data_IF_451091800706
#
_entry.id   IF_451091800706
#
_cell.length_a   1.000
_cell.length_b   1.000
_cell.length_c   1.000
_cell.angle_alpha   90.00
_cell.angle_beta   90.00
_cell.angle_gamma   90.00
#
_symmetry.space_group_name_H-M   'P 1'
#
loop_
_entity.id
_entity.type
_entity.pdbx_description
1 polymer ?
#
# COMPACT_ATOMS: atom_id res chain seq x y z
N UNK A 1 58.83 -27.53 -26.81
CA UNK A 1 59.09 -26.23 -26.85
C UNK A 1 58.13 -25.02 -26.87
N UNK A 2 56.91 -24.91 -26.08
CA UNK A 2 57.10 -23.68 -24.96
C UNK A 2 56.73 -22.58 -25.37
N UNK A 3 55.86 -21.65 -25.15
CA UNK A 3 54.66 -21.52 -24.34
C UNK A 3 53.79 -20.49 -24.63
N UNK A 4 52.50 -20.34 -24.70
CA UNK A 4 51.72 -19.41 -24.83
C UNK A 4 51.66 -18.70 -22.99
N UNK A 5 52.08 -17.51 -23.02
CA UNK A 5 52.24 -16.43 -21.98
C UNK A 5 50.80 -16.42 -21.27
N UNK A 6 50.39 -16.55 -20.28
CA UNK A 6 48.72 -16.30 -19.15
C UNK A 6 48.89 -15.05 -19.18
N UNK A 7 47.99 -14.09 -19.73
CA UNK A 7 47.71 -12.98 -18.66
C UNK A 7 46.25 -13.41 -17.47
N UNK A 8 47.17 -12.94 -16.28
CA UNK A 8 46.40 -12.90 -15.14
C UNK A 8 46.01 -11.17 -14.66
N UNK A 9 44.63 -11.48 -14.55
CA UNK A 9 43.44 -10.15 -14.02
C UNK A 9 44.18 -9.72 -12.29
N UNK A 10 44.41 -8.87 -12.02
CA UNK A 10 44.54 -8.68 -10.39
C UNK A 10 43.18 -8.83 -9.39
N UNK A 11 42.74 -9.50 -9.07
CA UNK A 11 41.88 -9.72 -7.85
C UNK A 11 41.88 -8.32 -6.69
N UNK A 12 41.13 -7.52 -6.69
CA UNK A 12 40.72 -6.56 -5.62
C UNK A 12 39.76 -7.07 -4.78
N UNK A 13 40.43 -7.56 -3.46
CA UNK A 13 40.39 -7.32 -2.03
C UNK A 13 39.07 -5.92 -1.59
N UNK A 14 38.60 -6.06 -1.59
CA UNK A 14 37.55 -5.00 -0.57
C UNK A 14 36.67 -5.30 0.56
N UNK A 15 37.10 -4.76 1.88
CA UNK A 15 36.67 -4.75 2.79
C UNK A 15 34.95 -5.27 3.83
N UNK A 16 35.41 -6.57 3.94
CA UNK A 16 34.06 -6.74 5.03
C UNK A 16 34.20 -5.86 6.26
N UNK A 17 33.01 -4.80 6.38
CA UNK A 17 33.12 -4.13 7.76
C UNK A 17 31.27 -3.88 7.58
N UNK A 18 30.45 -4.39 8.48
CA UNK A 18 29.36 -3.96 9.29
C UNK A 18 28.33 -5.20 9.73
N UNK A 19 28.92 -6.00 10.61
CA UNK A 19 28.46 -6.54 11.14
C UNK A 19 28.57 -6.67 12.44
N UNK A 20 27.68 -6.17 13.96
CA UNK A 20 27.45 -5.44 15.21
C UNK A 20 26.84 -4.32 15.18
N UNK A 21 25.73 -3.87 15.38
CA UNK A 21 24.98 -3.57 16.26
C UNK A 21 23.63 -3.47 15.85
N UNK A 22 22.54 -4.47 16.59
CA UNK A 22 21.68 -4.34 17.05
C UNK A 22 21.47 -5.75 17.88
N UNK A 23 21.80 -5.96 19.37
CA UNK A 23 21.53 -6.68 20.83
C UNK A 23 21.49 -6.12 21.31
N UNK A 24 20.84 -4.63 21.22
CA UNK A 24 20.68 -3.84 22.97
C UNK A 24 19.23 -3.24 22.70
N UNK A 25 18.10 -3.74 22.75
CA UNK A 25 16.82 -2.93 22.61
C UNK A 25 15.69 -3.97 22.95
N UNK A 26 16.12 -5.18 22.70
CA UNK A 26 14.91 -5.98 22.97
C UNK A 26 14.40 -6.64 24.40
N UNK A 27 15.50 -6.31 25.54
CA UNK A 27 15.93 -7.02 26.81
C UNK A 27 14.91 -6.11 27.76
N UNK A 28 14.70 -5.03 27.02
CA UNK A 28 14.48 -3.94 28.28
C UNK A 28 12.48 -3.68 28.27
N UNK A 29 11.87 -4.71 27.18
CA UNK A 29 10.28 -4.32 27.48
C UNK A 29 9.38 -5.99 27.99
N UNK A 30 10.60 -6.51 28.71
CA UNK A 30 9.83 -7.88 29.24
C UNK A 30 10.01 -8.36 30.52
N UNK A 31 10.29 -7.11 31.67
CA UNK A 31 10.22 -7.05 33.33
C UNK A 31 9.15 -6.28 33.75
N UNK A 32 7.79 -5.45 33.08
CA UNK A 32 6.80 -5.94 34.05
C UNK A 32 5.68 -6.14 33.91
N UNK A 33 5.13 -7.21 34.25
CA UNK A 33 3.52 -7.67 34.43
C UNK A 33 4.13 -8.25 35.94
N UNK A 34 3.56 -7.43 36.77
CA UNK A 34 3.69 -8.04 38.40
C UNK A 34 3.03 -7.62 38.73
N UNK A 35 1.77 -8.52 39.45
CA UNK A 35 0.14 -8.11 40.13
C UNK A 35 0.43 -6.92 41.26
N UNK A 36 -0.68 -6.37 41.34
CA UNK A 36 -0.91 -5.56 42.98
C UNK A 36 -1.79 -4.41 42.94
N UNK A 37 -3.10 -5.05 43.36
CA UNK A 37 -3.96 -4.20 43.31
C UNK A 37 -3.70 -3.31 44.48
N UNK A 38 -3.81 -1.62 44.27
CA UNK A 38 -4.17 -0.66 45.46
C UNK A 38 -5.09 0.29 44.35
N UNK A 39 -6.41 0.90 44.97
CA UNK A 39 -6.70 1.97 45.60
C UNK A 39 -6.33 3.21 44.53
N UNK A 40 -8.11 3.66 44.15
CA UNK A 40 -7.91 5.17 43.78
C UNK A 40 -7.42 6.54 44.18
N UNK A 41 -7.12 7.31 43.41
CA UNK A 41 -7.19 8.59 44.02
C UNK A 41 -6.95 9.11 42.59
N UNK A 42 -7.70 9.95 42.20
CA UNK A 42 -8.23 11.37 41.06
C UNK A 42 -7.59 12.12 41.32
N UNK A 43 -7.12 13.09 40.43
CA UNK A 43 -7.00 14.41 40.61
C UNK A 43 -7.84 15.04 39.18
N UNK A 44 -9.14 16.51 39.48
CA UNK A 44 -9.40 17.54 38.87
C UNK A 44 -8.18 17.88 37.60
N UNK A 45 -8.97 18.25 36.44
CA UNK A 45 -8.56 19.14 35.72
C UNK A 45 -8.94 20.72 35.71
N UNK A 46 -8.70 21.57 35.60
CA UNK A 46 -9.01 22.77 35.42
C UNK A 46 -8.83 23.28 33.91
N UNK A 47 -10.26 23.87 33.50
CA UNK A 47 -10.39 24.66 32.36
C UNK A 47 -9.69 25.82 31.66
N UNK A 48 -9.08 26.11 30.76
CA UNK A 48 -9.56 26.95 29.78
C UNK A 48 -8.99 27.33 28.50
N UNK A 49 -9.66 27.57 27.65
CA UNK A 49 -9.39 28.98 26.49
C UNK A 49 -8.35 28.96 25.03
N UNK A 50 -9.11 27.94 23.94
CA UNK A 50 -8.87 28.91 23.05
C UNK A 50 -8.08 29.88 22.54
N UNK A 51 -7.17 29.31 21.12
CA UNK A 51 -6.98 30.06 19.95
C UNK A 51 -5.88 30.84 20.08
N UNK A 52 -4.70 30.35 19.19
CA UNK A 52 -4.33 31.70 18.65
C UNK A 52 -3.55 30.84 17.36
N UNK A 53 -3.60 31.18 16.04
CA UNK A 53 -3.04 31.01 14.74
C UNK A 53 -1.91 32.25 14.61
N UNK A 54 -0.43 32.14 13.88
CA UNK A 54 0.11 32.62 13.06
C UNK A 54 1.38 32.74 13.57
N UNK A 55 2.51 33.45 12.61
CA UNK A 55 2.18 34.31 11.31
C UNK A 55 4.08 33.45 10.51
N UNK A 56 3.42 33.77 8.90
CA UNK A 56 4.69 33.26 8.24
C UNK A 56 5.42 34.90 8.51
N UNK A 57 6.51 35.42 8.55
CA UNK A 57 6.95 36.65 8.56
C UNK A 57 7.85 36.53 7.13
N UNK A 58 6.89 37.59 6.69
CA UNK A 58 8.06 38.40 5.23
C UNK A 58 9.25 39.09 5.93
N UNK A 59 10.33 39.23 4.98
CA UNK A 59 11.23 40.15 5.40
C UNK A 59 11.36 40.84 3.63
N UNK A 60 11.59 42.26 3.64
CA UNK A 60 11.32 43.07 2.88
C UNK A 60 12.46 44.19 3.11
N UNK A 61 13.29 45.63 2.59
CA UNK A 61 14.13 45.33 1.28
C UNK A 61 15.34 46.03 1.59
N UNK A 62 15.77 46.47 0.40
CA UNK A 62 15.82 48.02 0.08
C UNK A 62 15.72 48.37 -1.32
N UNK A 63 15.46 49.72 -1.53
CA UNK A 63 14.93 50.94 -2.15
C UNK A 63 15.29 51.42 -3.45
N UNK A 64 14.96 51.42 -4.46
CA UNK A 64 15.30 52.97 -4.86
C UNK A 64 14.40 53.51 -6.24
N UNK A 65 13.49 54.72 -5.91
CA UNK A 65 13.22 56.22 -6.47
C UNK A 65 12.29 55.48 -7.92
N UNK A 66 10.80 55.98 -7.60
CA UNK A 66 10.45 57.12 -8.29
C UNK A 66 9.97 57.11 -9.72
N UNK A 67 8.63 57.22 -10.49
CA UNK A 67 7.61 58.37 -10.77
C UNK A 67 6.22 58.35 -11.19
N UNK A 68 5.80 59.20 -10.54
CA UNK A 68 4.04 59.72 -10.23
C UNK A 68 3.29 59.43 -11.82
N UNK A 69 2.36 59.19 -12.54
CA UNK A 69 0.85 60.29 -12.20
C UNK A 69 -0.05 58.80 -12.06
N UNK A 70 -1.27 59.82 -11.86
CA UNK A 70 -2.92 59.20 -11.95
C UNK A 70 -3.69 58.42 -13.29
N UNK A 71 -4.77 58.10 -13.08
CA UNK A 71 -5.80 57.86 -13.77
C UNK A 71 -6.26 56.76 -12.99
N UNK A 72 -7.95 57.00 -12.14
CA UNK A 72 -9.14 57.74 -12.60
C UNK A 72 -10.14 56.58 -12.60
N UNK A 73 -10.91 56.37 -11.79
CA UNK A 73 -12.26 55.32 -11.32
C UNK A 73 -13.35 55.89 -12.37
N UNK A 74 -13.99 54.98 -13.28
CA UNK A 74 -15.22 54.75 -13.87
C UNK A 74 -16.14 53.36 -13.38
N UNK A 75 -17.38 53.60 -13.49
CA UNK A 75 -17.73 52.71 -12.82
C UNK A 75 -18.83 51.80 -14.12
N UNK A 76 -19.67 50.19 -13.17
CA UNK A 76 -20.17 49.29 -13.86
C UNK A 76 -20.99 49.91 -14.35
N UNK A 77 -21.23 49.08 -15.22
CA UNK A 77 -22.81 48.49 -15.48
C UNK A 77 -23.28 47.05 -14.87
N UNK A 78 -24.61 46.99 -14.04
CA UNK A 78 -25.03 46.19 -13.49
C UNK A 78 -25.81 45.19 -14.66
N UNK A 79 -25.62 43.74 -15.02
CA UNK A 79 -26.22 42.80 -15.58
C UNK A 79 -27.16 42.58 -14.73
N UNK A 80 -28.66 42.95 -15.20
CA UNK A 80 -30.14 42.93 -14.86
C UNK A 80 -30.35 41.42 -14.62
N UNK A 81 -31.19 41.42 -13.85
CA UNK A 81 -32.04 39.47 -13.84
C UNK A 81 -32.80 39.42 -14.49
N UNK A 82 -32.76 38.72 -15.39
CA UNK A 82 -34.17 38.45 -16.16
C UNK A 82 -35.17 37.29 -15.52
N UNK A 83 -36.49 37.92 -14.91
CA UNK A 83 -37.07 37.10 -14.60
C UNK A 83 -37.85 36.03 -15.45
N UNK A 84 -37.94 34.62 -14.90
CA UNK A 84 -38.88 33.81 -15.77
C UNK A 84 -40.22 33.72 -15.92
N UNK A 85 -40.62 34.20 -16.98
CA UNK A 85 -42.19 34.19 -17.41
C UNK A 85 -43.22 32.85 -16.93
N UNK A 86 -44.32 33.11 -16.45
CA UNK A 86 -45.07 31.84 -16.34
C UNK A 86 -45.66 31.13 -17.55
N UNK A 87 -45.40 29.49 -17.39
CA UNK A 87 -45.75 28.58 -17.89
C UNK A 87 -47.66 28.59 -17.81
N UNK A 88 -48.28 28.30 -18.77
CA UNK A 88 -49.89 28.43 -18.99
C UNK A 88 -50.08 27.19 -19.03
N UNK A 89 -50.79 26.78 -18.03
CA UNK A 89 -51.53 24.89 -17.92
C UNK A 89 -52.77 24.91 -18.34
N UNK A 90 -52.83 24.00 -19.81
CA UNK A 90 -53.91 23.66 -20.84
C UNK A 90 -54.46 22.71 -19.95
N UNK A 91 -55.84 22.63 -20.02
CA UNK A 91 -56.64 21.43 -19.50
C UNK A 91 -57.01 20.43 -20.23
N UNK A 92 -56.79 19.34 -19.77
CA UNK A 92 -56.99 17.95 -20.31
C UNK A 92 -58.44 17.98 -20.89
N UNK A 93 -58.12 17.07 -21.99
CA UNK A 93 -59.19 16.84 -23.08
C UNK A 93 -59.86 15.12 -22.40
N UNK A 94 -60.83 15.03 -22.48
CA UNK A 94 -61.69 13.36 -22.11
C UNK A 94 -61.89 13.05 -23.42
N UNK A 95 -60.70 11.37 -23.43
CA UNK A 95 -61.04 10.47 -24.48
C UNK A 95 -61.70 9.90 -24.02
N UNK A 96 -63.00 9.74 -25.22
CA UNK A 96 -64.18 8.64 -25.36
C UNK A 96 -63.79 6.83 -24.82
N UNK A 97 -63.96 6.04 -24.08
CA UNK A 97 -63.78 4.87 -23.98
C UNK A 97 -64.27 4.38 -25.58
N UNK A 98 -63.30 3.56 -25.74
CA UNK A 98 -63.52 2.10 -27.04
C UNK A 98 -64.07 0.98 -26.24
N UNK A 99 -65.02 0.19 -26.81
CA UNK A 99 -65.40 -0.99 -26.58
C UNK A 99 -64.58 -2.25 -26.46
N UNK A 100 -64.26 -3.16 -25.42
CA UNK A 100 -63.21 -4.05 -25.70
C UNK A 100 -63.91 -5.21 -26.45
N UNK A 101 -62.68 -5.55 -27.57
CA UNK A 101 -62.88 -6.52 -28.16
C UNK A 101 -62.72 -7.82 -27.07
N UNK A 102 -62.92 -9.24 -27.76
CA UNK A 102 -62.41 -10.00 -26.79
C UNK A 102 -60.78 -10.80 -27.06
N UNK A 103 -60.50 -10.92 -25.99
CA UNK A 103 -58.92 -11.71 -25.76
C UNK A 103 -59.08 -12.85 -25.62
N UNK A 104 -58.04 -13.29 -26.40
CA UNK A 104 -58.08 -14.96 -26.57
C UNK A 104 -57.26 -15.83 -25.30
N UNK A 105 -57.50 -16.62 -24.92
CA UNK A 105 -56.64 -17.25 -23.79
C UNK A 105 -55.33 -17.15 -23.75
N UNK A 106 -54.77 -16.61 -22.46
CA UNK A 106 -53.17 -16.64 -23.16
C UNK A 106 -52.49 -18.06 -22.70
N UNK A 107 -51.68 -18.77 -23.75
CA UNK A 107 -50.84 -19.48 -24.22
C UNK A 107 -49.80 -19.41 -22.81
N UNK A 108 -49.91 -20.87 -22.33
CA UNK A 108 -49.41 -21.20 -21.23
C UNK A 108 -47.61 -21.14 -21.42
N UNK A 109 -46.95 -20.16 -20.70
CA UNK A 109 -45.36 -19.51 -20.46
C UNK A 109 -45.11 -21.02 -20.45
N UNK A 110 -43.60 -20.89 -21.13
CA UNK A 110 -42.86 -22.17 -20.34
C UNK A 110 -42.23 -21.81 -19.10
N UNK A 111 -42.69 -22.44 -18.16
CA UNK A 111 -41.40 -22.24 -16.93
C UNK A 111 -40.05 -22.96 -17.43
N UNK A 112 -39.37 -21.54 -17.47
CA UNK A 112 -37.77 -21.91 -17.25
C UNK A 112 -37.16 -22.74 -16.07
N UNK A 113 -36.77 -23.88 -16.43
CA UNK A 113 -36.13 -24.83 -15.49
C UNK A 113 -35.12 -23.67 -14.79
N UNK A 114 -34.80 -23.69 -13.60
CA UNK A 114 -34.12 -23.31 -12.73
C UNK A 114 -32.62 -22.89 -13.23
N UNK A 115 -31.58 -22.72 -13.95
CA UNK A 115 -30.29 -22.41 -14.18
C UNK A 115 -29.30 -22.86 -13.14
N UNK A 116 -28.79 -24.23 -13.27
CA UNK A 116 -28.45 -24.24 -12.40
C UNK A 116 -27.44 -23.61 -11.96
N UNK A 117 -26.93 -22.96 -10.39
CA UNK A 117 -26.48 -22.37 -10.15
C UNK A 117 -24.44 -22.87 -10.48
N UNK A 118 -24.14 -21.78 -11.16
CA UNK A 118 -22.64 -22.45 -11.90
C UNK A 118 -21.43 -21.98 -10.36
N UNK A 119 -21.54 -23.75 -10.08
CA UNK A 119 -20.62 -24.18 -9.04
C UNK A 119 -19.27 -23.02 -9.18
N UNK A 120 -18.78 -21.76 -8.38
CA UNK A 120 -17.95 -21.02 -8.04
C UNK A 120 -16.49 -21.95 -8.88
N UNK A 121 -16.00 -21.60 -9.69
CA UNK A 121 -14.59 -22.62 -10.23
C UNK A 121 -13.39 -22.40 -9.20
N UNK A 122 -12.88 -23.31 -8.48
CA UNK A 122 -12.24 -22.93 -7.41
C UNK A 122 -10.88 -22.08 -7.91
N UNK A 123 -10.24 -21.05 -7.05
CA UNK A 123 -9.23 -20.16 -7.73
C UNK A 123 -8.19 -21.75 -7.75
N UNK A 124 -7.36 -21.97 -8.47
CA UNK A 124 -6.74 -22.88 -8.63
C UNK A 124 -4.83 -22.48 -7.98
N UNK A 125 -5.07 -23.03 -6.91
CA UNK A 125 -3.66 -22.74 -6.40
C UNK A 125 -3.63 -22.88 -4.57
N UNK A 126 -2.06 -22.88 -3.93
CA UNK A 126 -2.38 -23.35 -2.41
C UNK A 126 -2.93 -21.68 -1.94
N UNK A 127 -3.02 -22.27 0.10
CA UNK A 127 -4.08 -21.37 0.06
C UNK A 127 -3.53 -19.37 0.32
N UNK A 128 -2.21 -20.29 0.42
CA UNK A 128 -1.41 -18.90 0.57
C UNK A 128 -1.13 -17.90 -0.95
N UNK A 129 -1.29 -18.47 -2.26
CA UNK A 129 -0.61 -18.14 -3.21
C UNK A 129 -2.58 -17.18 -3.28
N UNK A 130 -3.68 -18.23 -3.37
CA UNK A 130 -5.28 -17.63 -3.39
C UNK A 130 -5.29 -16.64 -2.94
N UNK A 131 -4.77 -16.32 -1.53
CA UNK A 131 -5.02 -15.24 -0.72
C UNK A 131 -3.94 -13.93 -1.00
N UNK A 132 -2.81 -14.05 -1.64
CA UNK A 132 -2.23 -13.40 -2.02
C UNK A 132 -3.02 -12.33 -3.28
N UNK A 133 -3.34 -13.49 -4.03
CA UNK A 133 -3.79 -13.10 -5.27
C UNK A 133 -5.36 -12.36 -5.13
N UNK A 134 -6.26 -12.39 -3.64
CA UNK A 134 -7.13 -11.29 -3.25
C UNK A 134 -6.51 -9.78 -3.52
N UNK A 135 -5.02 -9.71 -2.69
CA UNK A 135 -4.81 -8.60 -2.91
C UNK A 135 -4.70 -7.71 -4.31
N UNK A 136 -3.92 -8.62 -5.20
CA UNK A 136 -3.84 -7.91 -6.85
C UNK A 136 -5.37 -7.99 -7.02
N UNK A 137 -6.04 -9.14 -7.15
CA UNK A 137 -7.47 -8.64 -7.87
C UNK A 137 -8.21 -7.46 -6.75
N UNK A 138 -7.89 -7.39 -5.75
CA UNK A 138 -8.20 -5.56 -5.37
C UNK A 138 -7.08 -4.63 -5.80
N UNK A 139 -6.19 -4.86 -6.40
CA UNK A 139 -5.66 -3.81 -7.25
C UNK A 139 -5.61 -4.09 -8.92
N UNK A 140 -6.80 -4.71 -9.19
CA UNK A 140 -6.97 -4.89 -10.23
C UNK A 140 -5.73 -5.60 -11.41
N UNK A 141 -5.19 -6.13 -10.47
CA UNK A 141 -3.99 -6.87 -11.35
C UNK A 141 -4.37 -8.64 -11.51
N UNK A 142 -3.82 -9.11 -12.39
CA UNK A 142 -3.68 -10.16 -13.32
C UNK A 142 -3.47 -10.87 -11.33
N UNK A 143 -3.55 -12.17 -11.10
CA UNK A 143 -3.49 -13.58 -10.73
C UNK A 143 -2.17 -14.02 -10.96
N UNK A 144 -1.49 -14.53 -9.73
CA UNK A 144 0.35 -15.07 -9.83
C UNK A 144 -0.06 -16.01 -9.95
N UNK A 145 0.96 -16.78 -10.86
CA UNK A 145 1.15 -18.17 -10.32
C UNK A 145 2.24 -18.68 -9.88
N UNK A 146 1.82 -19.78 -8.93
CA UNK A 146 3.55 -20.57 -8.15
C UNK A 146 4.20 -20.78 -9.31
N UNK A 147 5.79 -20.77 -8.98
CA UNK A 147 6.91 -21.10 -9.46
C UNK A 147 8.15 -21.88 -8.08
N UNK A 148 7.47 -23.59 -8.19
CA UNK A 148 7.62 -23.88 -6.99
C UNK A 148 9.39 -24.25 -7.12
N UNK A 149 10.36 -23.67 -7.54
CA UNK A 149 11.40 -23.86 -7.58
C UNK A 149 11.81 -21.96 -6.81
N UNK A 150 10.98 -21.15 -6.61
CA UNK A 150 11.09 -19.95 -6.06
C UNK A 150 10.91 -20.06 -4.56
N UNK A 151 9.66 -21.10 -4.17
CA UNK A 151 8.65 -21.37 -3.39
C UNK A 151 9.92 -22.52 -2.26
N UNK A 152 10.46 -23.54 -3.56
CA UNK A 152 11.45 -24.19 -2.84
C UNK A 152 12.98 -23.49 -2.06
N UNK A 153 13.22 -22.33 -2.63
CA UNK A 153 14.11 -21.41 -2.51
C UNK A 153 14.21 -20.43 -1.02
N UNK A 154 12.50 -19.34 -1.31
CA UNK A 154 12.16 -19.21 0.06
C UNK A 154 11.67 -19.78 0.91
N UNK A 155 11.79 -21.22 1.22
CA UNK A 155 11.42 -22.36 2.12
C UNK A 155 13.10 -22.10 2.95
N UNK A 156 13.92 -22.64 2.11
CA UNK A 156 15.30 -22.87 2.10
C UNK A 156 16.23 -21.45 2.51
N UNK A 157 15.35 -20.07 2.24
CA UNK A 157 15.68 -19.34 2.84
C UNK A 157 15.20 -18.68 3.99
N UNK A 158 13.82 -19.32 4.59
CA UNK A 158 13.19 -18.83 5.40
C UNK A 158 14.10 -19.82 6.84
N UNK A 159 14.12 -21.15 6.62
CA UNK A 159 14.96 -22.07 7.13
C UNK A 159 16.45 -21.65 7.66
N UNK A 160 16.88 -20.76 6.63
CA UNK A 160 18.33 -19.95 6.94
C UNK A 160 18.38 -18.85 8.20
N UNK A 161 17.42 -18.03 7.95
CA UNK A 161 17.19 -17.14 8.68
C UNK A 161 17.03 -17.53 10.66
N UNK A 162 16.32 -18.71 9.99
CA UNK A 162 15.72 -19.77 11.43
C UNK A 162 16.98 -20.02 12.51
N UNK A 163 17.66 -20.75 11.26
CA UNK A 163 18.52 -21.56 12.19
C UNK A 163 20.25 -20.81 12.64
N UNK A 164 20.18 -19.40 11.83
CA UNK A 164 21.29 -18.35 11.99
C UNK A 164 20.62 -17.34 12.93
N UNK A 165 19.37 -16.87 13.60
CA UNK A 165 18.60 -16.20 14.45
C UNK A 165 18.59 -14.92 14.08
N UNK A 166 18.72 -14.60 12.39
CA UNK A 166 18.71 -13.64 11.63
C UNK A 166 17.90 -12.98 10.71
N UNK A 167 17.76 -11.94 10.43
CA UNK A 167 16.77 -10.91 9.13
C UNK A 167 17.53 -10.06 8.61
N UNK A 168 17.84 -11.16 7.51
CA UNK A 168 18.86 -10.07 6.16
C UNK A 168 18.20 -11.29 5.31
N UNK A 169 18.31 -10.51 4.10
CA UNK A 169 18.23 -10.81 2.48
C UNK A 169 19.20 -11.69 1.95
N UNK A 170 20.31 -10.84 2.07
CA UNK A 170 21.41 -11.81 1.82
C UNK A 170 21.99 -12.96 2.23
N UNK A 171 22.07 -14.04 2.38
CA UNK A 171 23.19 -15.53 3.16
C UNK A 171 24.42 -15.29 2.94
N UNK A 172 25.59 -15.37 3.98
CA UNK A 172 26.95 -15.37 4.20
C UNK A 172 26.92 -17.32 3.56
N UNK A 173 27.76 -17.39 2.95
CA UNK A 173 27.83 -18.40 2.32
C UNK A 173 28.96 -19.79 3.11
N UNK A 174 29.42 -18.55 4.45
CA UNK A 174 30.06 -19.81 5.78
C UNK A 174 29.09 -20.08 6.50
N UNK A 175 28.08 -19.47 6.93
CA UNK A 175 26.91 -19.62 7.22
C UNK A 175 26.14 -21.33 7.19
N UNK A 176 25.41 -22.05 8.21
CA UNK A 176 25.57 -23.36 7.78
C UNK A 176 23.25 -22.97 7.34
N UNK A 177 22.97 -23.90 6.31
CA UNK A 177 22.14 -23.78 5.55
C UNK A 177 21.97 -22.81 4.29
N UNK A 178 23.28 -22.19 3.80
CA UNK A 178 23.32 -21.53 3.04
C UNK A 178 23.67 -22.24 1.43
N UNK A 179 22.52 -21.84 0.45
CA UNK A 179 22.68 -22.22 -0.91
C UNK A 179 22.39 -21.17 -1.70
N UNK A 180 22.82 -21.54 -3.12
CA UNK A 180 22.63 -20.48 -3.96
C UNK A 180 21.29 -19.71 -4.18
N UNK A 181 20.37 -20.92 -4.35
CA UNK A 181 19.24 -20.93 -4.60
C UNK A 181 18.26 -20.62 -3.11
N UNK A 182 18.03 -20.63 -1.88
CA UNK A 182 17.76 -19.63 -0.53
C UNK A 182 19.08 -18.17 -1.21
N UNK A 183 19.92 -17.67 -1.25
CA UNK A 183 20.13 -16.93 -1.04
C UNK A 183 19.48 -15.80 -1.93
N UNK A 184 19.68 -16.73 -3.50
CA UNK A 184 18.94 -15.85 -4.83
C UNK A 184 17.32 -15.39 -4.23
N UNK A 185 16.49 -16.18 -3.50
CA UNK A 185 15.16 -16.23 -3.28
C UNK A 185 15.23 -15.11 -2.01
N UNK A 186 16.06 -14.65 -0.94
CA UNK A 186 16.10 -14.22 0.07
C UNK A 186 16.05 -12.40 -0.24
N UNK A 187 17.62 -13.02 -1.75
CA UNK A 187 17.56 -11.39 -1.87
C UNK A 187 16.65 -10.64 -3.55
N UNK A 188 15.83 -11.94 -3.83
CA UNK A 188 14.58 -11.37 -4.14
C UNK A 188 13.29 -11.08 -3.41
N UNK A 189 13.32 -11.80 -2.14
CA UNK A 189 11.65 -11.89 -1.58
C UNK A 189 11.80 -10.78 -0.16
N UNK A 190 10.63 -10.17 0.20
CA UNK A 190 9.95 -9.77 1.08
C UNK A 190 9.77 -11.20 2.24
N UNK A 191 10.75 -10.68 3.36
CA UNK A 191 11.03 -11.82 4.29
C UNK A 191 10.36 -11.23 6.10
N UNK A 192 9.75 -12.14 6.82
CA UNK A 192 9.28 -12.03 8.04
C UNK A 192 9.48 -13.15 9.27
N UNK A 193 9.56 -12.32 10.56
CA UNK A 193 9.68 -13.09 11.37
C UNK A 193 8.94 -13.04 12.39
N UNK A 194 8.13 -13.93 12.82
CA UNK A 194 7.59 -13.86 13.98
C UNK A 194 8.36 -14.74 15.37
N UNK A 195 7.81 -14.19 16.72
CA UNK A 195 7.90 -14.83 17.49
C UNK A 195 6.78 -15.61 18.72
N UNK A 196 5.86 -15.38 17.51
CA UNK A 196 4.39 -16.16 17.97
C UNK A 196 4.61 -17.44 17.01
N UNK A 197 4.74 -18.47 18.36
CA UNK A 197 4.04 -19.91 17.70
C UNK A 197 2.52 -20.39 16.62
N UNK A 198 1.72 -19.70 16.91
CA UNK A 198 0.13 -19.16 16.23
C UNK A 198 0.58 -18.66 15.19
N UNK A 199 1.36 -18.03 14.64
CA UNK A 199 1.38 -17.05 13.45
C UNK A 199 0.73 -17.77 12.11
N UNK A 200 0.10 -17.41 11.05
CA UNK A 200 -0.66 -18.32 10.59
C UNK A 200 0.13 -18.02 9.25
N UNK A 201 0.45 -19.20 8.02
CA UNK A 201 0.74 -18.21 7.00
C UNK A 201 0.60 -17.55 6.25
N UNK A 202 -0.72 -17.22 6.36
CA UNK A 202 -1.19 -15.56 5.50
C UNK A 202 -1.10 -14.44 6.42
N UNK A 203 -0.53 -14.63 7.80
CA UNK A 203 0.15 -13.77 8.23
C UNK A 203 0.97 -12.41 8.24
N UNK A 204 2.09 -13.32 7.42
CA UNK A 204 2.78 -12.97 6.81
C UNK A 204 2.92 -11.94 5.56
N UNK A 205 1.67 -12.48 4.73
CA UNK A 205 1.02 -11.72 3.95
C UNK A 205 0.50 -10.47 4.34
N UNK A 206 -0.43 -10.42 5.01
CA UNK A 206 -1.09 -9.23 5.72
C UNK A 206 0.23 -8.34 6.40
N UNK A 207 1.15 -8.72 7.03
CA UNK A 207 2.51 -8.46 7.79
C UNK A 207 2.70 -7.19 6.68
N UNK A 208 3.52 -8.17 5.47
CA UNK A 208 3.95 -7.15 4.18
C UNK A 208 2.91 -5.94 3.58
N UNK A 209 1.91 -6.50 3.31
CA UNK A 209 0.91 -5.57 2.82
C UNK A 209 0.42 -4.53 3.63
N UNK A 210 0.66 -4.28 5.42
CA UNK A 210 0.61 -3.51 6.06
C UNK A 210 1.91 -2.59 5.99
N UNK A 211 2.79 -2.73 5.09
CA UNK A 211 3.49 -1.47 5.43
C UNK A 211 3.96 -1.21 3.54
N UNK A 212 4.19 0.27 3.54
CA UNK A 212 4.36 0.78 2.15
C UNK A 212 5.76 -0.15 1.14
N UNK A 213 7.06 -0.25 1.83
CA UNK A 213 7.88 -0.42 0.79
C UNK A 213 7.91 -2.33 0.62
N UNK A 214 7.25 -3.18 1.74
CA UNK A 214 6.65 -4.54 1.09
C UNK A 214 5.60 -4.66 0.37
N UNK A 215 4.39 -4.39 0.63
CA UNK A 215 3.50 -3.83 -0.08
C UNK A 215 3.75 -3.42 -2.07
N UNK A 216 4.44 -2.14 -2.53
CA UNK A 216 4.55 -1.46 -3.46
C UNK A 216 5.35 -2.92 -4.58
N UNK A 217 6.23 -3.47 -4.04
CA UNK A 217 6.44 -4.86 -5.13
C UNK A 217 5.54 -6.02 -5.34
N UNK A 218 5.39 -6.28 -3.90
CA UNK A 218 4.02 -7.54 -3.95
C UNK A 218 2.97 -7.03 -4.81
N UNK A 219 2.46 -5.39 -5.45
CA UNK A 219 1.62 -4.80 -6.16
C UNK A 219 2.18 -4.56 -7.65
N UNK A 220 3.28 -4.92 -7.95
CA UNK A 220 3.77 -5.05 -9.14
C UNK A 220 3.34 -5.54 -10.57
N UNK A 221 2.23 -5.00 -11.40
CA UNK A 221 2.12 -5.45 -12.57
C UNK A 221 2.76 -6.34 -13.59
N UNK A 222 4.05 -5.95 -13.50
CA UNK A 222 4.73 -7.04 -14.27
C UNK A 222 5.24 -8.50 -13.47
N UNK A 223 5.13 -8.52 -12.27
CA UNK A 223 5.39 -9.70 -11.83
C UNK A 223 4.20 -10.58 -12.21
N UNK A 224 4.42 -12.29 -13.00
CA UNK A 224 3.59 -12.80 -12.94
C UNK A 224 3.59 -14.46 -12.51
N UNK A 225 4.75 -14.72 -12.08
CA UNK A 225 5.09 -15.62 -11.07
C UNK A 225 5.59 -15.25 -9.21
N UNK A 226 5.21 -16.05 -8.74
CA UNK A 226 6.05 -15.58 -7.15
C UNK A 226 5.85 -17.08 -6.68
N UNK A 227 7.10 -16.98 -5.63
CA UNK A 227 7.36 -18.27 -4.65
C UNK A 227 7.33 -17.93 -3.35
N UNK A 228 6.90 -18.41 -2.53
CA UNK A 228 6.39 -18.75 -1.15
C UNK A 228 7.06 -19.27 -0.10
N UNK A 229 7.83 -19.52 0.87
CA UNK A 229 7.99 -20.53 1.84
C UNK A 229 7.79 -19.99 3.15
N UNK A 230 7.88 -20.94 4.10
CA UNK A 230 7.59 -20.84 5.49
C UNK A 230 8.96 -22.01 6.28
N UNK A 231 9.11 -21.30 7.08
CA UNK A 231 9.89 -22.49 7.90
C UNK A 231 9.39 -22.19 9.89
N UNK A 232 8.92 -23.17 10.47
CA UNK A 232 8.88 -22.85 12.04
C UNK A 232 9.39 -23.57 12.50
N UNK A 233 10.00 -23.22 14.22
CA UNK A 233 10.63 -24.30 14.94
C UNK A 233 10.49 -23.52 16.33
N UNK A 234 9.32 -24.06 16.98
CA UNK A 234 8.70 -23.69 18.33
C UNK A 234 10.03 -23.88 19.33
N UNK A 235 11.04 -24.49 19.29
CA UNK A 235 12.28 -24.17 20.17
C UNK A 235 13.14 -23.19 19.72
N UNK A 236 12.96 -22.50 18.94
CA UNK A 236 13.65 -21.22 18.66
C UNK A 236 12.93 -19.61 19.45
N UNK A 237 13.51 -18.83 19.33
CA UNK A 237 13.14 -17.49 19.93
C UNK A 237 12.64 -17.28 18.39
N UNK A 238 13.07 -17.52 17.43
CA UNK A 238 12.05 -17.06 15.99
C UNK A 238 11.14 -18.17 16.40
N UNK A 239 9.82 -18.20 16.03
CA UNK A 239 9.19 -19.11 16.06
C UNK A 239 8.59 -19.74 14.81
N UNK A 240 8.43 -18.53 13.81
CA UNK A 240 8.07 -18.55 12.51
C UNK A 240 9.16 -17.91 11.92
N UNK A 241 9.18 -18.22 10.45
CA UNK A 241 10.28 -17.29 9.20
C UNK A 241 10.01 -17.59 7.92
N UNK A 242 9.49 -16.70 7.09
CA UNK A 242 8.97 -16.38 6.18
C UNK A 242 9.58 -15.75 4.73
N UNK A 243 9.39 -15.80 3.64
CA UNK A 243 10.26 -15.28 2.68
C UNK A 243 9.15 -15.63 1.08
N UNK A 244 8.88 -14.44 0.41
CA UNK A 244 7.92 -14.39 -0.54
C UNK A 244 8.96 -13.75 -1.90
N UNK A 245 9.32 -13.97 -2.89
CA UNK A 245 9.61 -14.17 -3.49
C UNK A 245 8.46 -13.16 -4.88
N UNK A 246 8.95 -11.50 -4.51
CA UNK A 246 8.33 -10.70 -5.48
C UNK A 246 9.52 -10.06 -6.85
N UNK A 247 10.25 -10.75 -7.13
CA UNK A 247 11.10 -10.53 -7.91
C UNK A 247 12.14 -9.00 -8.46
N UNK A 248 12.37 -8.85 -6.64
CA UNK A 248 13.33 -7.39 -6.76
C UNK A 248 14.25 -7.36 -7.27
N UNK A 249 14.94 -7.93 -7.53
CA UNK A 249 16.40 -8.15 -8.14
C UNK A 249 16.25 -8.90 -9.69
N UNK A 250 15.24 -10.00 -9.81
CA UNK A 250 15.06 -10.86 -11.01
C UNK A 250 14.33 -9.58 -12.36
N UNK A 251 14.83 -9.89 -13.26
CA UNK A 251 14.28 -9.24 -15.08
C UNK A 251 12.05 -9.81 -14.49
N UNK A 252 11.84 -9.06 -14.82
CA UNK A 252 10.27 -8.96 -14.94
C UNK A 252 10.18 -8.89 -16.13
N UNK A 253 8.87 -9.60 -16.23
CA UNK A 253 7.94 -9.86 -17.46
C UNK A 253 7.95 -8.75 -18.63
N UNK A 254 6.89 -8.56 -19.67
CA UNK A 254 6.62 -7.40 -20.05
C UNK A 254 5.13 -7.26 -18.65
N UNK A 255 4.57 -5.45 -19.37
CA UNK A 255 3.08 -5.13 -18.77
C UNK A 255 2.15 -6.13 -19.46
N UNK A 256 0.71 -6.85 -18.74
CA UNK A 256 0.26 -7.50 -19.41
C UNK A 256 -0.46 -7.00 -20.03
N UNK A 257 -1.25 -7.29 -21.54
CA UNK A 257 -1.51 -6.31 -22.37
C UNK A 257 -2.55 -5.12 -21.87
N UNK A 258 -3.57 -5.74 -20.96
CA UNK A 258 -5.03 -5.39 -20.22
C UNK A 258 -4.29 -4.38 -19.39
N UNK A 259 -3.64 -3.95 -18.65
CA UNK A 259 -2.97 -3.49 -17.60
C UNK A 259 -2.27 -1.98 -18.06
N UNK A 260 -2.77 -0.93 -17.90
CA UNK A 260 -2.08 0.29 -17.71
C UNK A 260 -2.08 1.16 -16.74
N UNK A 261 -0.68 1.33 -16.61
CA UNK A 261 -0.88 3.31 -15.23
C UNK A 261 -1.92 4.10 -15.34
N UNK A 262 -2.43 4.76 -14.95
CA UNK A 262 -2.15 4.56 -13.37
C UNK A 262 -3.16 3.17 -12.35
N UNK A 263 -2.08 2.78 -11.53
CA UNK A 263 -3.01 1.74 -10.47
C UNK A 263 -3.09 2.06 -9.26
N UNK A 264 -3.95 1.83 -8.51
CA UNK A 264 -4.06 2.19 -7.11
C UNK A 264 -4.53 0.90 -6.66
N UNK A 265 -4.10 1.01 -5.06
CA UNK A 265 -4.09 -0.17 -4.22
C UNK A 265 -5.18 0.43 -3.08
N UNK A 266 -6.27 0.59 -2.28
CA UNK A 266 -7.03 -0.71 -3.18
C UNK A 266 -7.60 -0.16 -4.68
N UNK A 267 -7.95 -0.50 -5.99
CA UNK A 267 -8.62 -0.39 -7.05
C UNK A 267 -9.97 0.65 -6.52
N UNK A 268 -10.40 1.74 -7.40
CA UNK A 268 -11.29 1.66 -7.45
C UNK A 268 -13.09 1.03 -7.32
N UNK A 269 -13.89 0.87 -5.95
CA UNK A 269 -14.90 0.06 -5.59
C UNK A 269 -13.80 -1.35 -5.29
N UNK A 270 -12.74 -0.99 -4.86
CA UNK A 270 -12.13 -2.50 -4.47
C UNK A 270 -12.36 -2.15 -3.20
N UNK A 271 -11.62 -3.51 -2.53
CA UNK A 271 -11.36 -3.88 -1.02
C UNK A 271 -10.19 -3.71 0.23
N UNK A 272 -10.32 -3.43 0.71
CA UNK A 272 -8.76 -3.53 1.84
C UNK A 272 -9.35 -4.24 3.28
N UNK A 273 -8.83 -5.05 3.26
CA UNK A 273 -9.22 -5.70 5.22
C UNK A 273 -7.47 -5.63 5.55
N UNK A 274 -6.65 -5.54 5.48
CA UNK A 274 -5.07 -4.73 6.18
C UNK A 274 -5.47 -3.24 6.62
N UNK A 275 -6.01 -3.11 8.20
CA UNK A 275 -6.50 -1.99 8.65
C UNK A 275 -5.71 -0.85 9.06
N UNK A 276 -4.37 -1.48 9.60
CA UNK A 276 -3.47 -0.15 9.81
C UNK A 276 -1.67 -1.21 9.83
N UNK A 277 -0.97 -0.46 9.31
CA UNK A 277 0.26 -0.70 9.68
C UNK A 277 0.58 -1.15 11.47
N UNK A 278 0.78 -2.54 10.65
CA UNK A 278 2.00 -3.38 11.81
C UNK A 278 3.09 -3.63 11.68
N UNK A 279 3.79 -3.85 10.28
CA UNK A 279 5.59 -4.43 10.35
C UNK A 279 6.21 -3.21 10.89
N UNK A 280 7.35 -3.32 11.49
CA UNK A 280 8.55 -2.11 11.99
C UNK A 280 9.15 -2.36 10.82
N UNK A 281 8.64 -1.44 9.35
CA UNK A 281 9.05 -2.10 8.50
C UNK A 281 10.78 -1.12 8.44
N UNK A 282 12.17 -2.08 7.48
CA UNK A 282 13.21 -1.27 7.20
C UNK A 282 13.09 -0.76 5.86
N UNK A 283 13.49 0.13 5.76
CA UNK A 283 13.84 2.05 5.88
C UNK A 283 12.06 1.94 6.74
N UNK A 284 12.05 2.65 7.77
CA UNK A 284 11.01 3.05 8.54
C UNK A 284 10.10 4.14 7.49
N UNK A 285 9.37 4.14 6.72
CA UNK A 285 8.27 4.91 5.79
C UNK A 285 8.12 6.28 7.10
N UNK A 286 7.55 5.95 8.39
CA UNK A 286 7.09 7.29 8.66
C UNK A 286 8.59 8.45 9.13
N UNK A 287 9.45 8.32 8.76
CA UNK A 287 10.68 9.14 8.75
C UNK A 287 9.91 10.06 8.26
N UNK A 288 9.48 10.26 7.37
CA UNK A 288 8.91 11.51 6.23
C UNK A 288 7.61 12.13 6.59
N UNK A 289 7.10 11.32 7.76
CA UNK A 289 5.74 11.97 8.34
C UNK A 289 5.71 12.62 9.85
N UNK A 290 5.86 13.43 9.59
CA UNK A 290 6.19 14.64 11.00
C UNK A 290 4.76 14.10 11.58
N UNK A 291 5.02 13.74 12.97
CA UNK A 291 3.23 13.90 13.54
C UNK A 291 2.70 12.35 14.04
N UNK A 292 2.79 11.52 12.68
CA UNK A 292 2.43 10.73 13.06
C UNK A 292 3.23 9.61 13.66
N UNK A 293 2.43 8.74 14.39
CA UNK A 293 2.71 7.60 15.81
C UNK A 293 1.79 6.59 15.46
N UNK A 294 2.33 5.25 15.77
CA UNK A 294 1.91 4.46 15.18
C UNK A 294 0.11 4.42 16.73
N UNK A 295 -0.62 3.63 16.71
CA UNK A 295 -1.22 2.87 15.70
C UNK A 295 -1.47 4.06 14.15
N UNK A 296 -0.97 3.40 12.50
CA UNK A 296 -0.87 4.00 11.35
C UNK A 296 -2.29 3.60 10.73
N UNK A 297 -2.78 3.88 9.88
CA UNK A 297 -3.57 3.50 8.73
C UNK A 297 -2.24 2.42 7.90
N UNK A 298 -2.98 1.47 6.61
CA UNK A 298 -2.33 1.00 5.99
C UNK A 298 -1.57 2.10 4.81
N UNK A 299 -0.80 0.90 4.00
CA UNK A 299 -0.63 1.72 2.68
C UNK A 299 -2.09 1.99 1.83
N UNK A 300 -2.16 3.21 1.31
CA UNK A 300 -3.04 3.30 0.20
C UNK A 300 -1.70 3.91 -1.13
N UNK A 301 -2.20 2.84 -1.73
CA UNK A 301 -1.01 3.54 -3.30
C UNK A 301 -1.46 3.81 -4.35
N UNK A 302 -0.79 4.62 -5.39
CA UNK A 302 -0.90 5.21 -6.58
C UNK A 302 0.24 4.32 -7.11
N UNK A 303 0.41 4.05 -8.00
CA UNK A 303 1.45 3.43 -9.08
C UNK A 303 1.02 4.30 -10.66
N UNK A 304 2.48 5.48 -11.07
CA UNK A 304 2.07 6.06 -12.42
C UNK A 304 2.77 5.36 -13.38
N UNK A 305 4.03 4.77 -12.96
CA UNK A 305 4.88 3.68 -14.15
C UNK A 305 5.78 3.39 -13.93
N UNK A 306 6.54 2.71 -14.55
CA UNK A 306 6.95 1.81 -13.98
C UNK A 306 8.76 1.95 -14.29
N UNK A 307 8.63 3.41 -13.39
CA UNK A 307 10.01 3.78 -13.09
C UNK A 307 10.62 4.51 -13.92
N UNK A 308 10.01 4.85 -14.99
CA UNK A 308 10.67 6.66 -15.66
C UNK A 308 9.69 7.37 -15.34
N UNK A 309 9.53 7.58 -14.59
CA UNK A 309 8.87 8.63 -14.21
C UNK A 309 9.28 9.73 -13.39
N UNK A 310 8.80 10.51 -12.78
CA UNK A 310 8.85 11.22 -11.36
C UNK A 310 8.26 11.89 -10.79
N UNK A 311 6.82 11.71 -9.61
CA UNK A 311 6.23 11.91 -8.94
C UNK A 311 6.06 13.72 -8.83
N UNK A 312 5.62 14.64 -9.09
CA UNK A 312 5.77 15.57 -8.82
C UNK A 312 3.75 15.63 -8.01
N UNK A 313 3.74 15.52 -6.47
CA UNK A 313 2.67 15.38 -6.17
C UNK A 313 2.17 16.74 -5.34
N UNK A 314 1.20 17.28 -6.06
CA UNK A 314 0.76 19.06 -5.60
C UNK A 314 -0.54 19.05 -4.26
N UNK A 315 -1.21 18.11 -4.57
CA UNK A 315 -2.45 17.71 -3.50
C UNK A 315 -2.71 15.92 -3.26
N UNK A 316 -3.04 15.97 -2.13
CA UNK A 316 -3.74 14.38 -1.69
C UNK A 316 -4.74 14.72 -1.08
N UNK A 317 -5.54 14.16 -0.90
CA UNK A 317 -6.95 14.05 0.42
C UNK A 317 -7.14 12.61 0.10
N UNK A 318 -7.47 12.25 1.55
CA UNK A 318 -8.40 10.87 2.02
C UNK A 318 -9.77 11.54 2.63
N UNK A 319 -10.31 10.75 2.56
CA UNK A 319 -11.73 11.05 3.06
C UNK A 319 -13.12 9.86 3.50
N UNK A 320 -13.55 10.28 4.75
CA UNK A 320 -14.99 8.72 4.70
C UNK A 320 -16.05 9.45 3.73
N UNK A 321 -16.65 8.02 4.05
CA UNK A 321 -18.21 8.75 3.26
C UNK A 321 -19.05 9.55 4.23
N UNK A 322 -18.86 9.90 4.76
CA UNK A 322 -19.31 11.56 5.53
C UNK A 322 -18.84 12.78 4.85
N UNK A 323 -17.85 12.33 4.14
CA UNK A 323 -16.86 13.66 3.24
C UNK A 323 -15.70 14.74 4.25
N UNK A 324 -15.79 14.07 5.39
CA UNK A 324 -14.83 13.92 6.37
C UNK A 324 -13.08 13.74 5.99
N UNK A 325 -12.55 14.81 6.14
CA UNK A 325 -11.34 14.74 5.54
C UNK A 325 -10.06 14.18 6.83
N UNK A 326 -9.73 12.93 6.10
CA UNK A 326 -8.95 11.98 7.31
C UNK A 326 -7.12 12.88 7.15
N UNK A 327 -6.68 12.77 8.44
CA UNK A 327 -5.15 13.32 8.35
C UNK A 327 -4.35 12.23 7.89
N UNK A 328 -3.35 12.53 6.83
CA UNK A 328 -2.55 11.34 6.31
C UNK A 328 -0.97 12.06 5.95
N UNK A 329 -0.61 10.77 5.81
CA UNK A 329 0.88 11.49 5.18
C UNK A 329 1.17 10.76 3.76
N UNK A 330 1.68 11.63 3.30
CA UNK A 330 1.80 11.10 1.53
C UNK A 330 3.15 10.88 1.52
N UNK A 331 4.52 9.92 1.05
CA UNK A 331 5.54 9.60 0.58
C UNK A 331 5.49 9.21 -1.11
N UNK A 332 6.60 9.72 -1.97
CA UNK A 332 6.97 9.04 -3.00
C UNK A 332 8.87 9.31 -3.27
N UNK A 333 8.83 8.54 -4.21
CA UNK A 333 10.52 8.89 -4.26
C UNK A 333 11.46 10.28 -4.27
N UNK A 334 10.59 11.16 -4.26
CA UNK A 334 11.24 12.39 -4.32
C UNK A 334 10.86 12.91 -2.61
N UNK A 335 9.49 12.73 -1.96
CA UNK A 335 9.45 13.00 -0.21
C UNK A 335 10.31 11.85 0.48
N UNK A 336 10.07 10.90 0.18
CA UNK A 336 10.69 10.28 1.30
C UNK A 336 12.15 11.09 1.85
N UNK A 337 12.24 11.12 3.28
CA UNK A 337 13.20 11.28 4.04
C UNK A 337 13.38 10.36 4.82
N UNK A 338 14.85 10.01 4.97
CA UNK A 338 15.98 9.34 6.11
C UNK A 338 17.00 10.34 7.05
N UNK A 339 17.11 10.27 7.76
CA UNK A 339 18.35 11.19 8.54
C UNK A 339 19.51 9.92 7.90
N UNK A 340 19.59 9.05 7.79
CA UNK A 340 20.32 7.92 6.88
C UNK A 340 20.26 7.66 5.55
N UNK A 341 21.39 7.90 4.90
CA UNK A 341 21.53 8.36 3.40
C UNK A 341 21.04 7.16 3.04
N UNK A 342 21.93 5.82 3.06
CA UNK A 342 21.57 4.66 3.37
C UNK A 342 20.11 4.30 2.51
N UNK A 343 19.27 4.34 3.82
CA UNK A 343 17.74 4.37 4.06
C UNK A 343 17.19 4.97 3.37
N UNK A 344 17.13 6.04 2.90
CA UNK A 344 16.90 7.30 2.48
C UNK A 344 16.58 6.44 0.92
N UNK A 345 17.88 6.52 0.45
CA UNK A 345 18.19 5.88 -1.05
C UNK A 345 17.27 4.28 -1.04
N UNK A 346 17.60 3.34 -0.40
CA UNK A 346 17.02 2.19 -0.25
C UNK A 346 15.18 2.22 -0.51
N UNK A 347 15.04 3.09 0.02
CA UNK A 347 12.99 4.06 0.53
C UNK A 347 12.45 4.36 -1.01
N UNK A 348 13.69 4.95 -1.09
CA UNK A 348 13.19 6.18 -2.33
C UNK A 348 13.18 5.03 -3.80
N UNK A 349 14.23 3.81 -3.52
CA UNK A 349 14.35 3.11 -4.95
C UNK A 349 13.01 2.12 -4.83
N UNK A 350 13.16 1.72 -3.90
CA UNK A 350 11.28 0.66 -3.65
C UNK A 350 10.50 1.51 -4.56
N UNK A 351 10.16 2.89 -4.06
CA UNK A 351 9.22 4.07 -4.58
C UNK A 351 8.96 3.86 -6.07
N UNK A 352 10.83 4.21 -6.27
CA UNK A 352 10.96 4.73 -7.58
C UNK A 352 10.67 3.21 -8.82
N UNK A 353 10.91 1.77 -8.76
CA UNK A 353 10.49 1.03 -9.65
C UNK A 353 8.68 1.02 -9.94
N UNK A 354 8.14 1.99 -9.49
CA UNK A 354 6.89 2.14 -9.92
C UNK A 354 6.18 2.91 -9.71
N UNK A 355 7.22 4.17 -9.85
CA UNK A 355 6.74 5.40 -9.88
C UNK A 355 5.56 5.70 -8.47
N UNK A 356 5.76 4.80 -7.37
CA UNK A 356 4.78 4.64 -6.32
C UNK A 356 4.82 6.17 -5.45
N UNK A 357 3.36 6.46 -5.15
CA UNK A 357 3.00 7.12 -4.31
C UNK A 357 2.00 6.71 -3.45
N UNK A 358 2.33 6.93 -1.93
CA UNK A 358 1.42 6.02 -1.00
C UNK A 358 1.00 7.02 0.39
N UNK A 359 0.24 7.00 0.44
CA UNK A 359 -1.14 7.86 1.32
C UNK A 359 -0.96 7.29 2.67
N UNK A 360 -0.12 7.36 3.59
CA UNK A 360 -1.03 6.54 4.88
C UNK A 360 -1.63 7.39 5.82
N UNK A 361 -2.94 6.62 6.27
CA UNK A 361 -3.76 7.12 7.30
C UNK A 361 -2.77 7.57 8.65
N UNK A 362 -3.57 8.75 9.30
CA UNK A 362 -2.79 9.13 10.65
C UNK A 362 -3.95 7.96 11.53
N UNK A 363 -4.76 6.88 11.32
CA UNK A 363 -5.63 6.02 12.08
C UNK A 363 -5.71 5.02 11.31
N UNK A 364 -5.86 4.06 11.99
CA UNK A 364 -6.26 2.47 10.84
C UNK A 364 -7.71 2.76 10.46
N UNK A 365 -8.12 1.89 9.57
CA UNK A 365 -8.71 2.22 8.52
C UNK A 365 -10.55 1.39 9.77
N UNK A 366 -11.74 1.52 9.26
CA UNK A 366 -12.64 1.17 10.25
C UNK A 366 -13.44 0.25 9.73
N UNK A 367 -13.91 -1.21 10.02
CA UNK A 367 -13.85 -2.22 9.16
C UNK A 367 -15.82 -1.73 8.69
N UNK A 368 -16.17 -1.78 6.96
CA UNK A 368 -17.07 -1.27 7.08
C UNK A 368 -17.63 0.06 6.34
N UNK A 369 -16.33 0.88 6.64
CA UNK A 369 -16.09 2.35 6.09
C UNK A 369 -16.03 2.39 4.81
N UNK A 370 -16.25 3.38 3.98
CA UNK A 370 -16.07 3.62 2.48
C UNK A 370 -15.06 4.81 2.44
N UNK A 371 -13.95 4.97 1.80
CA UNK A 371 -13.24 6.17 1.70
C UNK A 371 -12.82 6.32 0.57
N UNK A 372 -12.49 7.74 0.22
CA UNK A 372 -11.89 8.13 -0.95
C UNK A 372 -10.97 8.82 -1.19
N UNK A 373 -9.99 8.55 -1.75
CA UNK A 373 -8.58 9.02 -2.29
C UNK A 373 -8.26 9.69 -3.29
N UNK A 374 -7.75 10.69 -2.90
CA UNK A 374 -7.65 11.66 -4.35
C UNK A 374 -5.92 12.27 -4.02
N UNK A 375 -5.07 12.14 -5.24
CA UNK A 375 -3.95 12.46 -6.11
C UNK A 375 -3.49 13.22 -6.41
N UNK A 376 -3.18 14.50 -6.73
CA UNK A 376 -2.47 15.48 -8.33
C UNK A 376 -1.62 15.18 -8.14
N UNK A 377 -0.80 14.48 -9.09
CA UNK A 377 0.09 14.06 -9.78
C UNK A 377 0.47 14.30 -11.10
N UNK A 378 1.66 15.03 -11.54
CA UNK A 378 1.99 15.37 -12.73
C UNK A 378 0.79 16.21 -13.54
N UNK A 379 0.34 17.21 -12.79
CA UNK A 379 -1.05 18.32 -13.21
C UNK A 379 -2.16 17.04 -13.92
N UNK A 380 -2.47 16.03 -13.26
CA UNK A 380 -3.41 14.82 -13.19
C UNK A 380 -3.81 14.48 -12.04
N UNK A 381 -5.56 14.77 -11.93
CA UNK A 381 -6.04 14.47 -10.53
C UNK A 381 -6.41 13.32 -10.53
N UNK A 382 -5.50 11.89 -9.58
CA UNK A 382 -6.45 10.66 -9.87
C UNK A 382 -7.37 10.47 -8.37
N UNK A 383 -8.86 10.01 -8.50
CA UNK A 383 -9.77 10.02 -7.42
C UNK A 383 -10.26 8.35 -7.74
N UNK A 384 -10.28 8.04 -6.63
CA UNK A 384 -10.79 6.52 -6.58
C UNK A 384 -11.52 6.26 -5.00
N UNK A 385 -12.35 5.26 -4.66
CA UNK A 385 -12.65 4.83 -3.69
C UNK A 385 -12.71 3.39 -3.19
N UNK A 386 -12.81 3.05 -2.04
CA UNK A 386 -12.62 1.91 -2.04
C UNK A 386 -13.46 1.63 -0.36
N UNK A 387 -13.32 -0.01 -0.08
CA UNK A 387 -14.24 -0.28 1.44
C UNK A 387 -13.35 -1.00 2.03
N UNK A 388 -13.25 -0.58 3.62
CA UNK A 388 -12.48 -1.34 4.13
C UNK A 388 -13.38 -2.32 4.90
N UNK A 389 -12.85 -3.79 4.62
CA UNK A 389 -13.76 -4.81 4.98
C UNK A 389 -13.24 -6.31 6.12
N UNK A 390 -13.58 -6.85 6.35
CA UNK A 390 -13.20 -8.04 7.21
C UNK A 390 -12.05 -8.87 6.48
N UNK A 391 -10.95 -9.40 7.30
CA UNK A 391 -10.60 -10.14 6.32
C UNK A 391 -11.22 -11.25 5.64
N UNK A 392 -10.64 -12.05 4.51
CA UNK A 392 -11.18 -13.20 4.08
C UNK A 392 -11.11 -14.36 4.53
N UNK A 393 -11.93 -15.05 4.66
CA UNK A 393 -12.14 -16.32 5.50
C UNK A 393 -11.56 -17.83 4.74
N UNK A 394 -12.09 -18.02 3.67
CA UNK A 394 -12.02 -19.25 2.75
C UNK A 394 -10.79 -19.71 2.52
N UNK A 395 -9.60 -19.85 3.79
CA UNK A 395 -8.60 -20.08 2.69
C UNK A 395 -7.48 -21.08 4.97
#
# INVERSE_FOLDING_TARGET
MSTSENQLKPYRIGLIVSGLLNVVLIVLLLVNRGSGNETAVSPTLPPTNQVAAVPSATSLPPTTTATTAPSEIAPTPTAELAEPTPTATQPATATLMATAVPTEPPTPTATLEPTATATATAVPGPDWLRYYNQFRSDAGLPQLTENTSWSAGSQAHSRYMMINSLSAHAEDPNKQGYSAQSDESGQNGNIAISGWDGASDLWAIDYWMSAPFHAVPMLNPRLTQTGFGVYRDSSNSFKMTATLDVSSKRALGAMPANITYPITYPQDGGEIWVLRYTLPEFPNPLTACSGLQKPVGPPIILQIGDGSLVPSVTQTLLTNSSGTALPHCAIDETRYVNSNAYQQQQGRNVLDKQDAIVLIPAQPLTVGETYTASVTVNGQTIQWSFTAVSPPTDY
#
